data_IF_654716089800
#
_entry.id   IF_654716089800
#
_cell.length_a   1.000
_cell.length_b   1.000
_cell.length_c   1.000
_cell.angle_alpha   90.00
_cell.angle_beta   90.00
_cell.angle_gamma   90.00
#
_symmetry.space_group_name_H-M   'P 1'
#
loop_
_entity.id
_entity.type
_entity.pdbx_description
1 polymer ?
#
# COMPACT_ATOMS: atom_id res chain seq x y z
N UNK A 1 -14.47 -4.32 -7.62
CA UNK A 1 -14.21 -3.59 -6.61
C UNK A 1 -12.94 -3.78 -6.62
N UNK A 2 -11.80 -2.65 -7.00
CA UNK A 2 -10.45 -2.67 -7.27
C UNK A 2 -10.01 -1.88 -6.57
N UNK A 3 -8.95 -2.47 -4.67
CA UNK A 3 -8.02 -2.08 -4.22
C UNK A 3 -6.74 -2.17 -3.93
N UNK A 4 -6.13 -2.05 -5.85
CA UNK A 4 -4.91 -2.11 -5.94
C UNK A 4 -4.13 -1.22 -5.07
N UNK A 5 -4.88 0.07 -5.30
CA UNK A 5 -3.90 0.95 -4.69
C UNK A 5 -4.00 0.59 -2.73
N UNK A 6 -4.71 0.35 -2.26
CA UNK A 6 -4.58 0.17 -0.84
C UNK A 6 -3.85 -1.11 -0.59
N UNK A 7 -3.81 -2.31 -1.26
CA UNK A 7 -3.46 -2.96 -1.04
C UNK A 7 -1.41 -2.87 -1.36
N UNK A 8 -1.28 -2.52 -2.40
CA UNK A 8 0.10 -1.72 -2.42
C UNK A 8 0.45 -0.72 -1.60
N UNK A 9 0.10 0.03 -0.82
CA UNK A 9 0.49 0.64 -0.04
C UNK A 9 0.56 0.33 1.71
N UNK A 10 -0.62 -0.79 1.63
CA UNK A 10 -0.89 -1.58 2.68
C UNK A 10 0.79 -2.51 3.03
N UNK A 11 0.67 -3.26 2.05
CA UNK A 11 2.04 -4.00 1.89
C UNK A 11 3.43 -3.34 2.15
N UNK A 12 3.61 -2.65 1.25
CA UNK A 12 4.90 -1.26 1.49
C UNK A 12 5.00 -1.14 2.99
N UNK A 13 4.22 -0.89 3.52
CA UNK A 13 4.07 -0.34 5.36
C UNK A 13 4.09 -1.60 5.78
N UNK A 14 3.80 -2.80 5.40
CA UNK A 14 3.98 -3.99 6.51
C UNK A 14 5.29 -4.55 6.35
N UNK A 15 5.70 -4.28 5.49
CA UNK A 15 7.28 -4.73 4.78
C UNK A 15 8.44 -3.71 5.22
N UNK A 16 8.10 -2.61 5.09
CA UNK A 16 9.11 -1.97 5.05
C UNK A 16 10.52 -1.52 3.99
N UNK A 17 10.17 -2.46 3.35
CA UNK A 17 11.07 -2.81 2.20
C UNK A 17 10.32 -2.67 1.06
N UNK A 18 11.20 -1.99 -0.14
CA UNK A 18 10.94 -1.85 -1.32
C UNK A 18 10.08 -3.57 -2.32
N UNK A 19 11.65 -4.02 -2.48
CA UNK A 19 12.09 -5.36 -2.67
C UNK A 19 10.89 -6.55 -2.24
N UNK A 20 10.93 -6.63 -0.79
CA UNK A 20 10.07 -7.54 -0.11
C UNK A 20 8.53 -7.49 -0.95
N UNK A 21 8.18 -6.31 0.04
CA UNK A 21 6.79 -5.58 -0.76
C UNK A 21 5.95 -5.98 -2.59
N UNK A 22 7.20 -5.30 -3.26
CA UNK A 22 7.10 -5.95 -4.54
C UNK A 22 7.00 -7.84 -5.04
N UNK A 23 8.04 -8.36 -4.25
CA UNK A 23 7.62 -9.28 -4.07
C UNK A 23 6.54 -10.58 -4.11
N UNK A 24 5.91 -9.90 -2.76
CA UNK A 24 4.69 -10.22 -2.37
C UNK A 24 3.83 -9.75 -3.00
N UNK A 25 3.76 -8.81 -3.60
CA UNK A 25 2.43 -8.51 -4.89
C UNK A 25 2.58 -9.32 -6.34
N UNK A 26 4.13 -9.43 -6.34
CA UNK A 26 4.18 -10.37 -7.91
C UNK A 26 4.22 -8.92 -8.68
N UNK A 27 4.97 -8.05 -8.43
CA UNK A 27 5.23 -6.76 -9.37
C UNK A 27 6.55 -6.78 -9.28
N UNK A 28 7.46 -5.98 -10.31
CA UNK A 28 8.62 -5.58 -10.26
C UNK A 28 8.54 -4.70 -9.09
N UNK A 29 10.05 -4.57 -8.53
CA UNK A 29 10.80 -3.20 -7.68
C UNK A 29 10.37 -2.55 -8.10
N UNK A 30 10.90 -1.84 -9.49
CA UNK A 30 10.52 -0.34 -10.24
C UNK A 30 8.87 -0.04 -10.34
N UNK A 31 8.41 -1.02 -10.54
CA UNK A 31 6.83 -1.00 -11.08
C UNK A 31 6.05 -0.32 -10.02
N UNK A 32 6.43 -1.25 -8.44
CA UNK A 32 5.99 -0.68 -7.22
C UNK A 32 6.58 0.88 -6.91
N UNK A 33 8.12 1.17 -7.28
CA UNK A 33 8.52 2.39 -7.02
C UNK A 33 7.96 3.46 -7.96
N UNK A 34 7.72 3.30 -8.81
CA UNK A 34 7.03 4.19 -9.70
C UNK A 34 5.51 4.37 -9.28
N UNK A 35 4.60 3.43 -8.98
CA UNK A 35 3.31 3.27 -8.49
C UNK A 35 3.29 4.77 -7.37
N UNK A 36 4.35 3.86 -6.32
CA UNK A 36 4.14 4.56 -5.53
C UNK A 36 4.11 6.28 -5.08
N UNK A 37 5.17 6.76 -5.94
CA UNK A 37 5.76 7.93 -6.10
C UNK A 37 4.70 8.59 -6.98
N UNK A 38 3.67 8.11 -7.86
CA UNK A 38 2.83 8.47 -8.35
C UNK A 38 1.38 8.94 -7.56
N UNK A 39 1.50 8.20 -6.77
CA UNK A 39 0.35 8.29 -6.13
C UNK A 39 0.30 9.28 -4.90
N UNK A 40 2.03 9.52 -4.46
CA UNK A 40 2.08 10.40 -3.26
C UNK A 40 2.02 12.13 -3.86
N UNK A 41 2.45 11.85 -5.53
CA UNK A 41 1.87 12.95 -6.15
C UNK A 41 1.09 13.51 -6.31
N UNK A 42 0.00 12.41 -6.97
CA UNK A 42 -1.06 12.87 -6.76
C UNK A 42 -2.16 13.13 -5.69
N UNK A 43 -1.70 12.90 -4.33
CA UNK A 43 -2.27 13.44 -2.94
C UNK A 43 -1.58 14.61 -2.67
N UNK A 44 -0.48 15.02 -3.35
CA UNK A 44 0.19 16.17 -2.40
C UNK A 44 1.15 16.01 -1.44
N UNK A 45 1.12 14.88 -0.83
CA UNK A 45 1.95 14.64 0.32
C UNK A 45 2.55 13.44 0.53
N UNK A 46 3.75 13.20 0.72
CA UNK A 46 4.40 11.54 1.06
C UNK A 46 4.00 11.27 1.94
N UNK A 47 3.62 9.81 1.62
CA UNK A 47 3.05 8.71 2.22
C UNK A 47 4.24 7.94 3.34
N UNK A 48 5.19 8.09 2.56
CA UNK A 48 6.19 7.16 3.01
C UNK A 48 8.22 7.98 3.33
N UNK A 49 9.00 8.00 4.34
CA UNK A 49 9.90 8.70 4.22
C UNK A 49 11.46 7.16 4.69
N UNK A 50 12.06 7.44 3.33
CA UNK A 50 13.18 6.66 3.05
C UNK A 50 14.20 6.96 3.38
N UNK A 51 14.62 6.32 5.04
CA UNK A 51 16.03 5.98 5.19
C UNK A 51 16.36 4.93 4.95
N UNK A 52 17.49 5.22 4.14
CA UNK A 52 18.00 4.33 3.07
C UNK A 52 17.40 3.17 2.75
N UNK A 53 17.32 1.91 2.89
CA UNK A 53 16.60 1.06 2.22
C UNK A 53 15.04 0.81 2.93
N UNK A 54 14.69 1.52 4.52
CA UNK A 54 13.49 1.73 4.74
C UNK A 54 12.60 2.79 4.38
N UNK A 55 11.50 1.50 4.62
CA UNK A 55 10.14 2.40 4.09
C UNK A 55 9.37 2.66 5.21
N UNK A 56 9.00 4.13 5.98
CA UNK A 56 8.31 4.00 7.59
C UNK A 56 6.93 4.83 6.73
N UNK A 57 6.44 4.69 6.87
CA UNK A 57 4.89 6.09 7.13
C UNK A 57 5.17 6.90 7.90
N UNK A 58 4.83 7.85 6.79
CA UNK A 58 4.55 9.59 7.97
C UNK A 58 3.60 9.68 8.49
N UNK A 59 3.16 10.80 8.81
CA UNK A 59 1.66 11.26 9.60
C UNK A 59 0.29 10.72 8.78
N UNK A 60 0.66 11.34 7.33
CA UNK A 60 -0.58 11.49 6.22
C UNK A 60 -0.40 9.47 5.49
N UNK A 61 0.44 8.70 5.97
CA UNK A 61 0.59 7.52 6.00
C UNK A 61 -0.17 6.81 6.44
N UNK A 62 0.15 6.77 8.32
CA UNK A 62 -0.20 6.42 8.79
C UNK A 62 -2.32 6.25 8.78
N UNK A 63 -1.94 7.36 8.57
CA UNK A 63 -3.74 7.70 7.80
C UNK A 63 -4.41 7.08 7.29
N UNK A 64 -3.88 6.86 6.01
CA UNK A 64 -3.84 6.12 4.93
C UNK A 64 -4.32 4.98 5.03
N UNK A 65 -3.47 4.51 5.73
CA UNK A 65 -3.03 2.79 5.90
C UNK A 65 -4.40 2.63 6.88
N UNK A 66 -4.42 3.04 7.96
CA UNK A 66 -5.90 2.92 8.69
C UNK A 66 -7.23 2.83 7.93
N UNK A 67 -7.44 3.94 7.07
CA UNK A 67 -8.84 3.92 6.21
C UNK A 67 -8.55 2.62 5.38
N UNK A 68 -7.37 2.32 4.61
CA UNK A 68 -7.28 0.68 3.58
C UNK A 68 -7.60 0.00 4.14
N UNK A 69 -7.05 -0.21 5.25
CA UNK A 69 -7.27 -1.66 6.00
C UNK A 69 -8.26 -1.56 6.48
N UNK A 70 -9.22 -1.17 6.90
CA UNK A 70 -10.51 -0.56 6.81
C UNK A 70 -11.39 -0.93 5.50
N UNK A 71 -11.07 -0.62 4.26
CA UNK A 71 -11.42 -1.02 3.11
C UNK A 71 -11.01 -2.33 2.54
N UNK A 72 -10.10 -2.97 3.11
CA UNK A 72 -9.58 -4.36 2.70
C UNK A 72 -10.80 -5.02 3.51
N UNK A 73 -10.98 -4.99 4.98
CA UNK A 73 -11.49 -5.53 5.51
C UNK A 73 -12.91 -6.01 5.28
N UNK A 74 -13.61 -4.74 4.92
CA UNK A 74 -14.92 -4.77 3.75
C UNK A 74 -15.09 -5.33 2.59
N UNK A 75 -13.81 -5.68 1.93
CA UNK A 75 -13.47 -6.05 0.64
C UNK A 75 -13.61 -7.79 0.98
N UNK A 76 -13.50 -8.12 2.18
CA UNK A 76 -12.60 -9.66 2.34
C UNK A 76 -14.25 -10.03 3.10
N UNK A 77 -15.04 -9.26 3.73
CA UNK A 77 -16.56 -9.45 4.29
C UNK A 77 -17.42 -9.24 3.17
N UNK A 78 -17.02 -8.73 2.20
CA UNK A 78 -18.12 -8.85 0.94
C UNK A 78 -17.86 -10.37 0.37
N UNK A 79 -16.56 -10.58 -0.12
CA UNK A 79 -16.15 -11.76 -0.55
C UNK A 79 -16.52 -12.85 -0.09
N UNK A 80 -16.47 -13.48 1.61
CA UNK A 80 -17.34 -14.30 2.54
C UNK A 80 -18.28 -14.08 2.18
N UNK A 81 -18.89 -13.11 2.61
CA UNK A 81 -20.80 -13.37 2.03
C UNK A 81 -21.12 -14.06 0.55
N UNK A 82 -19.95 -13.33 -0.75
CA UNK A 82 -20.88 -13.90 -1.41
C UNK A 82 -20.26 -14.85 -2.34
N UNK A 83 -18.80 -15.40 -1.84
CA UNK A 83 -18.47 -16.48 -2.39
C UNK A 83 -17.85 -17.67 -1.66
N UNK A 84 -18.57 -17.73 -0.41
CA UNK A 84 -18.05 -18.49 0.41
C UNK A 84 -19.19 -20.12 0.03
#
# INVERSE_FOLDING_TARGET
MDLREQKYVCTLAEYGNLTRAAERLYISQPALSIYITNLEKNLGVPLFDRNGKKFVLTYAGERYVEKARAMLQLEQEFNDEVYS
#
